data_IF_351228617408
#
_entry.id   IF_351228617408
#
_cell.length_a   1.000
_cell.length_b   1.000
_cell.length_c   1.000
_cell.angle_alpha   90.00
_cell.angle_beta   90.00
_cell.angle_gamma   90.00
#
_symmetry.space_group_name_H-M   'P 1'
#
loop_
_entity.id
_entity.type
_entity.pdbx_description
1 polymer ?
#
# COMPACT_ATOMS: atom_id res chain seq x y z
N UNK A 1 -10.42 -38.64 -18.10
CA UNK A 1 -8.67 -38.45 -18.66
C UNK A 1 -7.67 -38.58 -17.53
N UNK A 2 -7.92 -38.48 -16.72
CA UNK A 2 -6.60 -38.19 -15.23
C UNK A 2 -5.98 -39.94 -14.42
N UNK A 3 -6.99 -40.87 -14.98
CA UNK A 3 -6.38 -41.75 -14.52
C UNK A 3 -5.22 -42.60 -15.21
N UNK A 4 -4.80 -41.92 -16.31
CA UNK A 4 -3.54 -42.26 -17.35
C UNK A 4 -2.08 -41.23 -16.64
N UNK A 5 -2.40 -40.20 -16.15
CA UNK A 5 -1.13 -39.39 -16.12
C UNK A 5 -0.50 -39.92 -14.38
N UNK A 6 -0.91 -40.81 -13.86
CA UNK A 6 -0.59 -41.98 -12.79
C UNK A 6 0.00 -42.63 -12.41
N UNK A 7 0.62 -43.53 -14.17
CA UNK A 7 1.33 -44.17 -14.58
C UNK A 7 3.04 -43.72 -14.50
N UNK A 8 3.90 -44.36 -13.72
CA UNK A 8 5.39 -43.72 -13.79
C UNK A 8 5.91 -43.35 -14.90
N UNK A 9 5.61 -44.46 -16.19
CA UNK A 9 5.85 -44.07 -17.12
C UNK A 9 5.55 -42.56 -18.60
N UNK A 10 4.51 -42.42 -17.97
CA UNK A 10 3.70 -41.23 -18.58
C UNK A 10 4.29 -39.56 -17.71
N UNK A 11 5.37 -39.88 -16.52
CA UNK A 11 5.01 -38.56 -15.48
C UNK A 11 5.88 -37.23 -16.34
N UNK A 12 7.30 -38.44 -16.20
CA UNK A 12 8.30 -37.05 -17.44
C UNK A 12 7.65 -36.62 -18.69
N UNK A 13 7.05 -37.92 -19.76
CA UNK A 13 6.25 -37.30 -21.14
C UNK A 13 5.50 -36.12 -21.05
N UNK A 14 4.02 -36.34 -20.34
CA UNK A 14 3.33 -35.29 -19.79
C UNK A 14 3.93 -34.22 -18.95
N UNK A 15 4.75 -33.70 -17.90
CA UNK A 15 5.42 -33.00 -17.44
C UNK A 15 5.54 -32.34 -18.43
N UNK A 16 6.51 -33.13 -19.47
CA UNK A 16 7.29 -31.96 -20.63
C UNK A 16 6.08 -31.08 -21.13
N UNK A 17 5.06 -31.79 -21.24
CA UNK A 17 3.64 -31.41 -22.65
C UNK A 17 2.67 -29.79 -21.13
N UNK A 18 2.89 -30.29 -20.13
CA UNK A 18 2.33 -29.45 -19.30
C UNK A 18 3.34 -28.31 -19.63
N UNK A 19 4.47 -28.33 -19.39
CA UNK A 19 5.22 -27.05 -19.11
C UNK A 19 5.11 -26.47 -20.40
N UNK A 20 5.54 -27.20 -21.36
CA UNK A 20 5.63 -26.52 -22.85
C UNK A 20 3.79 -25.65 -23.24
N UNK A 21 3.04 -26.20 -22.47
CA UNK A 21 1.60 -25.87 -22.56
C UNK A 21 1.33 -24.33 -21.64
N UNK A 22 2.14 -24.46 -20.46
CA UNK A 22 2.01 -23.24 -19.19
C UNK A 22 2.80 -21.86 -20.59
N UNK A 23 4.20 -22.82 -20.47
CA UNK A 23 5.14 -21.69 -21.37
C UNK A 23 4.31 -20.68 -22.50
N UNK A 24 3.92 -21.25 -23.22
CA UNK A 24 2.95 -20.90 -24.95
C UNK A 24 1.93 -20.21 -24.06
N UNK A 25 1.17 -20.73 -22.98
CA UNK A 25 -0.13 -19.94 -22.91
C UNK A 25 -0.26 -18.14 -22.15
N UNK A 26 0.01 -17.18 -23.36
CA UNK A 26 -0.21 -15.98 -22.86
C UNK A 26 -0.99 -15.32 -21.65
N UNK A 27 -2.53 -15.87 -21.56
CA UNK A 27 -3.48 -15.85 -20.70
C UNK A 27 -2.95 -15.84 -18.92
N UNK A 28 -1.58 -16.79 -19.23
CA UNK A 28 -1.24 -16.70 -17.73
C UNK A 28 -0.32 -16.23 -17.19
N UNK A 29 0.83 -15.92 -18.48
CA UNK A 29 1.83 -14.54 -18.83
C UNK A 29 1.59 -13.89 -18.98
N UNK A 30 0.89 -13.34 -19.69
CA UNK A 30 0.49 -11.81 -19.55
C UNK A 30 -1.19 -11.34 -19.29
N UNK A 31 -2.05 -12.30 -18.11
CA UNK A 31 -3.48 -11.74 -17.84
C UNK A 31 -3.49 -10.44 -18.44
N UNK A 32 -4.77 -10.36 -18.82
CA UNK A 32 -5.41 -8.64 -18.82
C UNK A 32 -5.72 -8.03 -17.59
N UNK A 33 -6.30 -9.09 -16.75
CA UNK A 33 -6.59 -8.77 -15.39
C UNK A 33 -6.52 -10.06 -14.32
N UNK A 34 -6.72 -9.99 -13.21
CA UNK A 34 -6.89 -11.00 -11.98
C UNK A 34 -7.88 -12.26 -12.11
N UNK A 35 -8.73 -11.78 -12.58
CA UNK A 35 -9.53 -12.64 -13.13
C UNK A 35 -9.29 -13.83 -14.32
N UNK A 36 -8.83 -13.47 -14.93
CA UNK A 36 -8.40 -14.13 -16.16
C UNK A 36 -7.12 -15.11 -15.76
N UNK A 37 -6.27 -14.37 -15.21
CA UNK A 37 -5.06 -14.64 -14.61
C UNK A 37 -5.50 -16.15 -13.70
N UNK A 38 -6.64 -16.17 -12.52
CA UNK A 38 -7.23 -16.88 -11.58
C UNK A 38 -7.39 -17.90 -12.64
N UNK A 39 -8.54 -18.07 -13.30
CA UNK A 39 -9.18 -18.94 -14.51
C UNK A 39 -8.02 -19.55 -14.96
N UNK A 40 -6.61 -19.43 -15.43
CA UNK A 40 -5.85 -20.06 -16.30
C UNK A 40 -5.09 -20.50 -14.94
N UNK A 41 -4.68 -19.96 -13.96
CA UNK A 41 -4.00 -20.60 -13.05
C UNK A 41 -4.29 -21.81 -12.41
N UNK A 42 -5.83 -21.75 -12.12
CA UNK A 42 -6.69 -22.91 -11.85
C UNK A 42 -6.69 -23.94 -13.56
N UNK A 43 -6.59 -23.95 -14.12
CA UNK A 43 -6.45 -25.01 -15.22
C UNK A 43 -5.36 -25.50 -15.37
N UNK A 44 -4.29 -24.48 -15.16
CA UNK A 44 -2.73 -25.37 -14.96
C UNK A 44 -2.43 -26.07 -13.51
N UNK A 45 -2.85 -25.10 -12.73
CA UNK A 45 -2.86 -26.39 -11.27
C UNK A 45 -3.47 -27.89 -11.11
N UNK A 46 -4.86 -28.01 -12.04
CA UNK A 46 -5.51 -29.10 -11.93
C UNK A 46 -4.76 -30.13 -12.81
N UNK A 47 -4.07 -29.43 -13.37
CA UNK A 47 -3.29 -30.46 -14.61
C UNK A 47 -1.87 -30.64 -13.95
N UNK A 48 -1.57 -30.00 -13.49
CA UNK A 48 0.19 -30.22 -12.53
C UNK A 48 -0.32 -30.89 -11.29
N UNK A 49 -1.19 -30.72 -10.69
CA UNK A 49 -1.88 -31.60 -9.14
C UNK A 49 -2.18 -33.50 -9.32
N UNK A 50 -3.26 -33.23 -11.08
CA UNK A 50 -3.32 -34.57 -11.49
C UNK A 50 -2.21 -35.50 -11.79
N UNK A 51 -1.10 -34.71 -12.40
CA UNK A 51 0.62 -35.03 -12.48
C UNK A 51 0.99 -35.98 -11.55
N UNK A 52 1.08 -35.72 -10.24
CA UNK A 52 1.32 -36.27 -9.22
C UNK A 52 2.70 -36.95 -8.88
N UNK A 53 3.65 -36.35 -9.57
CA UNK A 53 5.52 -36.93 -9.87
C UNK A 53 5.89 -37.26 -8.44
N UNK A 54 5.66 -36.89 -7.38
CA UNK A 54 6.80 -37.36 -6.29
C UNK A 54 5.56 -38.48 -5.29
N UNK A 55 6.64 -39.12 -4.72
CA UNK A 55 6.16 -40.31 -3.69
C UNK A 55 5.60 -39.97 -2.79
N UNK A 56 5.85 -38.29 -2.16
CA UNK A 56 5.00 -37.80 -1.14
C UNK A 56 5.22 -35.58 -1.42
N UNK A 57 4.44 -34.75 -1.00
CA UNK A 57 4.64 -33.98 -1.22
C UNK A 57 4.33 -32.87 -2.06
N UNK A 58 3.27 -33.63 -3.11
CA UNK A 58 3.03 -33.09 -4.41
C UNK A 58 2.21 -31.84 -4.34
N UNK A 59 1.38 -31.47 -2.69
CA UNK A 59 0.57 -30.67 -3.04
C UNK A 59 1.40 -29.36 -2.17
N UNK A 60 2.28 -29.63 -1.96
CA UNK A 60 3.47 -28.54 -1.14
C UNK A 60 4.08 -28.13 -2.47
N UNK A 61 4.70 -29.33 -3.39
CA UNK A 61 5.48 -28.36 -4.53
C UNK A 61 4.72 -28.23 -5.55
N UNK A 62 3.37 -28.47 -5.57
CA UNK A 62 2.19 -27.85 -6.65
C UNK A 62 2.25 -26.57 -6.26
N UNK A 63 1.99 -26.35 -4.92
CA UNK A 63 1.96 -24.46 -4.51
C UNK A 63 2.49 -23.93 -4.31
N UNK A 64 3.87 -24.10 -4.06
CA UNK A 64 5.00 -23.52 -4.38
C UNK A 64 5.23 -23.40 -5.76
N UNK A 65 5.18 -24.14 -7.13
CA UNK A 65 5.13 -24.08 -8.02
C UNK A 65 4.10 -22.75 -8.88
N UNK A 66 2.98 -22.92 -8.41
CA UNK A 66 1.79 -22.01 -8.63
C UNK A 66 2.40 -20.41 -7.81
N UNK A 67 2.85 -20.48 -6.62
CA UNK A 67 3.22 -19.14 -6.06
C UNK A 67 4.51 -18.50 -7.30
N UNK A 68 5.42 -19.40 -7.70
CA UNK A 68 6.00 -18.59 -8.69
C UNK A 68 5.52 -18.22 -10.26
N UNK A 69 4.27 -19.24 -10.67
CA UNK A 69 3.77 -19.25 -11.72
C UNK A 69 2.88 -17.29 -11.39
N UNK A 70 2.34 -17.11 -10.40
CA UNK A 70 2.00 -16.13 -9.97
C UNK A 70 2.42 -14.55 -9.87
N UNK A 71 4.06 -14.96 -9.19
CA UNK A 71 5.20 -13.80 -9.06
C UNK A 71 5.64 -13.51 -10.82
N UNK A 72 5.79 -14.38 -11.30
CA UNK A 72 6.31 -13.93 -13.31
C UNK A 72 5.20 -13.42 -13.50
N UNK A 73 4.20 -13.49 -13.33
CA UNK A 73 2.62 -12.93 -14.03
C UNK A 73 2.30 -11.19 -13.16
N UNK A 74 3.08 -11.31 -12.00
CA UNK A 74 2.76 -9.96 -11.60
C UNK A 74 1.97 -9.97 -10.23
N UNK A 75 1.72 -11.15 -9.94
CA UNK A 75 1.01 -11.62 -8.84
C UNK A 75 1.62 -12.23 -7.59
N UNK A 76 0.69 -12.30 -6.60
CA UNK A 76 1.54 -12.94 -5.58
C UNK A 76 0.31 -14.24 -4.57
N UNK A 77 0.31 -15.17 -4.75
CA UNK A 77 -0.54 -16.35 -4.24
C UNK A 77 -0.29 -16.12 -2.23
N UNK A 78 -1.10 -15.60 -1.89
CA UNK A 78 -1.43 -15.80 -0.30
C UNK A 78 -1.57 -16.90 0.40
N UNK A 79 -0.12 -17.41 0.63
CA UNK A 79 -0.39 -19.09 1.28
C UNK A 79 -1.47 -18.75 2.46
N UNK A 80 -1.49 -17.66 3.15
CA UNK A 80 -2.14 -17.59 4.51
C UNK A 80 -3.78 -17.90 4.45
N UNK A 81 -3.83 -17.05 3.27
CA UNK A 81 -5.27 -17.29 2.77
C UNK A 81 -6.06 -18.49 2.56
N UNK A 82 -4.79 -19.26 2.02
CA UNK A 82 -5.55 -20.93 1.48
C UNK A 82 -5.47 -21.82 2.99
N UNK A 83 -4.21 -21.53 3.62
CA UNK A 83 -4.17 -22.70 4.93
C UNK A 83 -5.60 -21.82 5.95
N UNK A 84 -6.04 -20.33 6.11
CA UNK A 84 -7.29 -20.58 6.37
C UNK A 84 -8.08 -21.39 6.16
N UNK A 85 -8.25 -21.87 5.35
CA UNK A 85 -9.43 -22.33 4.38
C UNK A 85 -8.96 -24.08 4.38
N UNK A 86 -8.21 -24.29 4.94
CA UNK A 86 -7.49 -25.80 4.72
C UNK A 86 -8.49 -27.19 4.21
N UNK A 87 -9.48 -27.42 4.64
CA UNK A 87 -10.85 -28.42 4.59
C UNK A 87 -11.24 -28.09 3.23
N UNK A 88 -11.51 -27.11 2.68
CA UNK A 88 -12.07 -26.03 1.30
C UNK A 88 -11.37 -26.18 0.28
N UNK A 89 -9.90 -26.24 0.58
CA UNK A 89 -8.65 -26.30 -0.29
C UNK A 89 -8.89 -27.88 -0.58
N UNK A 90 -8.85 -28.68 0.31
CA UNK A 90 -8.31 -30.05 0.18
C UNK A 90 -9.45 -30.55 -0.48
N UNK A 91 -10.61 -30.31 -0.64
CA UNK A 91 -11.85 -30.55 -0.80
C UNK A 91 -11.81 -30.46 -2.57
N UNK A 92 -11.70 -28.76 -2.43
CA UNK A 92 -11.52 -28.14 -4.06
C UNK A 92 -10.11 -28.69 -4.70
N UNK A 93 -9.06 -29.34 -4.16
CA UNK A 93 -8.33 -29.83 -4.84
C UNK A 93 -8.43 -31.20 -5.45
N UNK A 94 -9.46 -32.00 -4.71
CA UNK A 94 -9.52 -32.85 -5.33
C UNK A 94 -10.95 -33.00 -6.32
N UNK A 95 -11.50 -31.92 -5.82
CA UNK A 95 -12.58 -31.86 -7.28
C UNK A 95 -12.01 -31.43 -8.65
N UNK A 96 -10.99 -30.69 -8.52
CA UNK A 96 -9.84 -30.09 -9.71
C UNK A 96 -10.01 -31.39 -10.53
N UNK A 97 -8.79 -32.59 -10.09
CA UNK A 97 -8.73 -33.49 -10.28
C UNK A 97 -10.13 -34.44 -11.23
N UNK A 98 -10.69 -34.20 -10.75
CA UNK A 98 -12.17 -34.81 -11.52
C UNK A 98 -12.80 -33.70 -13.07
N UNK A 99 -12.16 -32.10 -12.83
CA UNK A 99 -12.60 -31.22 -14.00
C UNK A 99 -13.40 -30.55 -13.16
N UNK A 100 -13.97 -30.53 -12.19
CA UNK A 100 -14.56 -29.68 -11.64
C UNK A 100 -14.19 -28.40 -10.50
N UNK A 101 -13.52 -27.12 -11.58
CA UNK A 101 -12.84 -25.86 -11.44
C UNK A 101 -13.37 -24.58 -10.37
N UNK A 102 -14.40 -24.72 -10.35
CA UNK A 102 -14.81 -23.48 -9.85
C UNK A 102 -14.63 -23.60 -8.26
N UNK A 103 -14.35 -24.52 -7.41
CA UNK A 103 -14.32 -24.34 -5.98
C UNK A 103 -12.83 -24.30 -5.92
N UNK A 104 -11.74 -24.66 -6.82
CA UNK A 104 -10.44 -23.72 -6.58
C UNK A 104 -10.32 -22.20 -7.25
N UNK A 105 -11.10 -21.97 -8.46
CA UNK A 105 -11.14 -21.00 -8.91
C UNK A 105 -11.43 -19.75 -7.67
N UNK A 106 -12.16 -19.91 -6.93
CA UNK A 106 -12.83 -19.48 -5.58
C UNK A 106 -11.89 -19.09 -5.05
N UNK A 107 -11.16 -19.83 -4.23
CA UNK A 107 -10.04 -19.84 -3.43
C UNK A 107 -9.27 -19.35 -3.88
N UNK A 108 -8.46 -19.24 -5.20
CA UNK A 108 -7.41 -18.51 -5.82
C UNK A 108 -7.97 -17.33 -5.99
N UNK A 109 -9.39 -17.05 -5.99
CA UNK A 109 -9.91 -15.33 -6.27
C UNK A 109 -9.43 -14.44 -5.25
N UNK A 110 -9.54 -15.21 -4.03
CA UNK A 110 -9.29 -14.28 -2.49
C UNK A 110 -7.65 -14.69 -2.31
N UNK A 111 -7.26 -15.51 -2.70
CA UNK A 111 -5.40 -15.63 -2.33
C UNK A 111 -4.83 -15.00 -3.01
N UNK A 112 -4.88 -14.91 -4.56
CA UNK A 112 -4.21 -14.28 -4.99
C UNK A 112 -4.24 -12.47 -5.84
N UNK A 113 -3.20 -11.84 -5.26
CA UNK A 113 -3.28 -10.61 -5.40
C UNK A 113 -2.24 -10.04 -6.26
N UNK A 114 -2.74 -8.73 -6.86
CA UNK A 114 -1.79 -7.98 -7.63
C UNK A 114 -0.50 -7.49 -6.28
N UNK A 115 0.31 -8.01 -7.15
CA UNK A 115 2.13 -7.65 -6.57
C UNK A 115 2.26 -6.02 -6.25
N UNK A 116 1.63 -5.06 -6.69
CA UNK A 116 1.42 -3.82 -6.22
C UNK A 116 0.67 -3.71 -4.76
N UNK A 117 -0.71 -4.47 -4.66
CA UNK A 117 -0.59 -4.62 -3.32
C UNK A 117 -0.54 -5.01 -2.20
N UNK A 118 0.44 -5.96 -2.53
CA UNK A 118 1.52 -6.72 -1.54
C UNK A 118 2.60 -5.57 -1.06
N UNK A 119 2.78 -5.02 -1.98
CA UNK A 119 4.17 -4.47 -1.79
C UNK A 119 3.76 -3.05 -1.33
N UNK A 120 2.39 -2.12 -1.19
CA UNK A 120 1.83 -1.15 -0.74
C UNK A 120 1.89 -1.55 0.81
N UNK A 121 1.62 -2.70 1.09
CA UNK A 121 0.89 -3.35 2.42
C UNK A 121 1.74 -3.34 2.91
N UNK A 122 3.24 -4.19 2.29
CA UNK A 122 3.88 -4.68 3.38
C UNK A 122 5.82 -3.98 3.20
N UNK A 123 5.69 -2.92 2.03
CA UNK A 123 7.02 -2.56 1.96
C UNK A 123 7.31 -1.05 2.34
N UNK A 124 8.49 -0.53 2.95
CA UNK A 124 8.24 0.75 2.96
C UNK A 124 8.13 1.77 1.32
N UNK A 125 7.26 2.92 1.76
CA UNK A 125 6.85 3.57 0.91
C UNK A 125 7.94 3.85 -0.83
N UNK A 126 8.94 4.47 -0.07
CA UNK A 126 9.69 4.57 -1.32
C UNK A 126 10.44 3.46 -1.97
N UNK A 127 10.60 2.09 -1.01
CA UNK A 127 10.52 1.04 -2.32
C UNK A 127 9.56 1.08 -2.81
N UNK A 128 8.18 0.70 -2.05
CA UNK A 128 6.84 0.68 -3.08
C UNK A 128 7.01 1.15 -4.21
N UNK A 129 7.67 2.43 -4.19
CA UNK A 129 7.26 3.55 -5.39
C UNK A 129 8.62 3.13 -6.51
N UNK A 130 9.45 2.40 -5.71
CA UNK A 130 10.37 1.88 -7.09
C UNK A 130 9.93 0.72 -7.75
N UNK A 131 9.68 -0.12 -7.11
CA UNK A 131 8.79 -1.52 -7.94
C UNK A 131 7.20 -1.19 -8.50
N UNK A 132 6.64 -0.19 -7.73
CA UNK A 132 5.54 0.21 -8.68
C UNK A 132 5.03 1.92 -8.91
N UNK A 133 5.65 2.77 -9.55
CA UNK A 133 5.45 3.89 -9.59
C UNK A 133 3.90 4.74 -9.26
N UNK A 134 3.26 3.74 -10.22
CA UNK A 134 1.75 3.95 -9.90
C UNK A 134 1.03 4.23 -8.54
N UNK A 135 1.74 3.75 -7.78
CA UNK A 135 1.40 3.84 -6.67
C UNK A 135 1.19 5.25 -5.52
N UNK A 136 2.46 5.98 -6.42
CA UNK A 136 2.10 7.39 -5.83
C UNK A 136 1.25 8.50 -5.58
N UNK A 137 -0.53 8.10 -6.18
CA UNK A 137 -1.31 8.92 -6.05
C UNK A 137 -2.11 8.29 -4.69
N UNK A 138 -1.64 6.50 -4.78
CA UNK A 138 -2.00 5.69 -3.55
C UNK A 138 -1.61 6.43 -2.19
N UNK A 139 -0.53 6.64 -2.53
CA UNK A 139 0.47 7.06 -0.67
C UNK A 139 -0.15 8.97 -0.88
N UNK A 140 -0.23 9.38 -1.71
CA UNK A 140 -0.88 10.92 -1.62
C UNK A 140 -2.05 10.68 -0.96
N UNK A 141 -3.03 10.12 -1.71
CA UNK A 141 -4.54 10.03 -0.87
C UNK A 141 -4.05 9.41 0.50
N UNK A 142 -3.44 8.69 0.99
CA UNK A 142 -3.30 8.66 2.38
C UNK A 142 -3.14 9.75 3.12
N UNK A 143 -1.70 10.58 2.57
CA UNK A 143 -1.77 11.74 2.88
C UNK A 143 -2.61 12.75 3.14
N UNK A 144 -3.43 13.32 2.21
CA UNK A 144 -4.63 14.10 2.15
C UNK A 144 -5.30 13.62 2.96
N UNK A 145 -5.68 12.15 3.17
CA UNK A 145 -6.54 11.87 4.23
C UNK A 145 -6.24 12.45 5.87
N UNK A 146 -4.93 11.78 5.96
CA UNK A 146 -4.28 12.05 7.12
C UNK A 146 -4.21 13.40 7.75
N UNK A 147 -3.99 14.36 6.70
CA UNK A 147 -4.47 15.72 6.59
C UNK A 147 -5.44 16.28 7.30
N UNK A 148 -6.22 15.93 6.17
CA UNK A 148 -7.79 16.05 6.85
C UNK A 148 -8.51 15.91 7.78
N UNK A 149 -7.82 14.47 8.55
CA UNK A 149 -8.30 14.35 10.03
C UNK A 149 -7.10 14.62 11.35
N UNK A 150 -5.83 14.86 11.00
CA UNK A 150 -5.45 15.47 11.78
C UNK A 150 -6.04 17.27 11.93
N UNK A 151 -6.59 17.86 10.96
CA UNK A 151 -7.20 19.47 10.89
C UNK A 151 -8.70 19.04 11.66
N UNK A 152 -9.40 18.06 11.44
CA UNK A 152 -10.54 17.94 11.99
C UNK A 152 -10.22 17.05 13.50
N UNK A 153 -9.61 16.44 14.07
CA UNK A 153 -8.84 15.59 15.34
C UNK A 153 -8.05 16.50 15.87
N UNK A 154 -7.45 17.81 16.12
CA UNK A 154 -5.95 18.53 16.29
C UNK A 154 -5.68 18.10 17.73
N UNK A 155 -6.12 17.46 18.99
CA UNK A 155 -6.01 17.16 20.20
C UNK A 155 -6.09 15.39 20.32
N UNK A 156 -6.61 14.64 18.87
CA UNK A 156 -6.62 13.38 19.15
C UNK A 156 -6.20 12.43 17.97
N UNK A 157 -4.49 12.44 18.41
CA UNK A 157 -4.03 11.70 17.52
C UNK A 157 -4.27 10.32 16.96
N UNK A 158 -4.67 9.40 18.19
CA UNK A 158 -4.96 8.12 18.40
C UNK A 158 -6.58 7.93 17.81
N UNK A 159 -7.42 8.64 17.51
CA UNK A 159 -8.49 8.61 16.51
C UNK A 159 -7.87 8.54 14.78
N UNK A 160 -7.22 9.61 15.14
CA UNK A 160 -6.55 9.90 13.55
C UNK A 160 -5.60 8.33 13.35
N UNK A 161 -4.93 7.60 13.62
CA UNK A 161 -4.57 6.73 13.98
C UNK A 161 -5.38 5.59 13.30
N UNK A 162 -6.41 5.34 14.07
CA UNK A 162 -7.48 4.63 14.13
C UNK A 162 -8.45 4.59 12.62
N UNK A 163 -8.93 6.11 12.36
CA UNK A 163 -9.63 6.21 10.45
C UNK A 163 -8.32 5.83 9.74
N UNK A 164 -7.43 6.19 9.46
CA UNK A 164 -6.10 5.80 8.59
C UNK A 164 -6.04 4.26 8.78
N UNK A 165 -5.76 3.71 9.58
CA UNK A 165 -5.83 1.90 9.38
C UNK A 165 -7.17 1.70 8.08
N UNK A 166 -8.45 2.23 8.60
CA UNK A 166 -9.68 1.75 7.58
C UNK A 166 -9.55 2.25 6.65
N UNK A 167 -8.82 3.86 6.04
CA UNK A 167 -8.71 4.28 4.91
C UNK A 167 -7.47 3.21 3.70
N UNK A 168 -6.50 3.11 5.12
CA UNK A 168 -5.33 2.00 3.90
C UNK A 168 -6.11 0.72 3.78
N UNK A 169 -6.66 0.28 4.52
CA UNK A 169 -8.31 -1.18 4.35
C UNK A 169 -8.99 -0.64 2.46
N UNK A 170 -9.23 0.56 2.72
CA UNK A 170 -10.37 1.01 1.44
C UNK A 170 -9.54 0.96 0.29
N UNK A 171 -8.16 1.33 0.81
CA UNK A 171 -7.43 1.64 -0.72
C UNK A 171 -6.62 0.30 -1.09
N UNK A 172 -6.32 -0.74 0.05
CA UNK A 172 -6.00 -1.88 0.28
C UNK A 172 -6.88 -2.80 -1.05
N UNK A 173 -8.24 -2.75 -0.81
CA UNK A 173 -9.46 -3.17 -1.39
C UNK A 173 -9.49 -2.59 -2.29
N UNK A 174 -9.05 -1.65 -3.23
CA UNK A 174 -9.00 -1.53 -4.51
C UNK A 174 -8.31 -2.21 -5.17
N UNK A 175 -7.28 -1.91 -4.69
CA UNK A 175 -5.81 -2.69 -5.15
C UNK A 175 -5.61 -3.94 -5.37
N UNK A 176 -6.30 -4.53 -4.50
CA UNK A 176 -6.80 -6.07 -4.53
C UNK A 176 -7.52 -6.34 -5.62
N UNK A 177 -8.70 -5.64 -5.91
CA UNK A 177 -9.31 -5.82 -7.32
C UNK A 177 -8.92 -5.48 -8.35
N UNK A 178 -7.27 -5.01 -8.84
CA UNK A 178 -6.44 -4.56 -9.87
C UNK A 178 -6.46 -3.33 -10.02
N UNK A 179 -7.23 -2.44 -9.89
CA UNK A 179 -7.80 -1.56 -9.65
C UNK A 179 -6.47 -0.37 -9.28
N UNK A 180 -6.37 0.84 -9.53
CA UNK A 180 -5.37 1.86 -8.45
C UNK A 180 -6.19 3.14 -8.79
N UNK A 181 -6.18 3.18 -7.36
CA UNK A 181 -6.68 4.94 -7.03
C UNK A 181 -6.10 5.49 -7.18
N UNK A 182 -6.67 6.83 -7.92
CA UNK A 182 -5.58 7.91 -8.55
C UNK A 182 -6.35 9.19 -7.73
N UNK A 183 -5.85 10.14 -7.94
CA UNK A 183 -6.47 11.75 -7.39
C UNK A 183 -7.18 12.60 -8.13
N UNK A 184 -7.97 13.10 -7.85
CA UNK A 184 -8.80 14.40 -8.22
C UNK A 184 -7.62 15.09 -9.29
N UNK A 185 -8.39 15.63 -10.17
CA UNK A 185 -7.34 16.74 -10.51
C UNK A 185 -7.25 18.36 -9.48
N UNK A 186 -8.05 18.43 -8.93
CA UNK A 186 -8.01 19.52 -7.77
C UNK A 186 -7.22 19.02 -6.34
N UNK A 187 -6.97 17.53 -6.31
CA UNK A 187 -5.96 17.07 -5.17
C UNK A 187 -4.68 16.89 -5.64
N UNK A 188 -4.81 16.82 -7.05
CA UNK A 188 -2.81 17.17 -7.91
C UNK A 188 -2.27 18.57 -7.48
N UNK A 189 -3.56 19.90 -8.20
CA UNK A 189 -2.90 20.80 -7.97
C UNK A 189 -2.66 21.29 -6.65
N UNK A 190 -3.79 20.71 -5.44
CA UNK A 190 -3.03 21.05 -4.18
C UNK A 190 -1.37 20.12 -3.43
N UNK A 191 -1.62 19.33 -4.26
CA UNK A 191 -0.12 18.54 -3.88
C UNK A 191 1.21 18.91 -4.42
N UNK A 192 0.83 19.31 -5.80
CA UNK A 192 1.53 20.04 -6.39
C UNK A 192 1.89 21.23 -5.41
N UNK A 193 0.91 22.26 -5.17
CA UNK A 193 1.16 23.47 -4.02
C UNK A 193 2.09 23.08 -3.32
N UNK A 194 1.13 22.18 -2.80
CA UNK A 194 2.29 21.54 -1.31
C UNK A 194 3.66 21.56 -1.16
N UNK A 195 4.11 21.06 -2.17
CA UNK A 195 5.10 20.39 -2.38
C UNK A 195 5.96 21.96 -2.93
N UNK A 196 5.94 22.56 -4.04
CA UNK A 196 6.25 23.92 -3.92
C UNK A 196 6.30 24.86 -2.91
N UNK A 197 5.01 24.57 -2.11
CA UNK A 197 5.52 25.34 -0.74
C UNK A 197 6.36 25.42 0.11
N UNK A 198 6.95 23.62 0.50
CA UNK A 198 7.70 23.13 0.89
C UNK A 198 9.07 23.22 0.42
N UNK A 199 9.16 22.86 -0.80
CA UNK A 199 10.47 22.89 -1.70
C UNK A 199 10.70 24.19 -2.40
N UNK A 200 10.64 25.28 -2.99
CA UNK A 200 10.72 26.49 -3.76
C UNK A 200 11.14 27.44 -2.49
N UNK A 201 11.47 28.54 -3.14
CA UNK A 201 11.24 29.65 -2.53
C UNK A 201 10.24 30.46 -2.78
N UNK A 202 10.01 31.35 -1.86
CA UNK A 202 8.16 31.92 -1.51
C UNK A 202 7.87 32.69 -3.08
N UNK A 203 8.80 33.36 -3.61
CA UNK A 203 8.88 34.39 -4.55
C UNK A 203 8.31 33.02 -6.31
N UNK A 204 8.91 32.07 -6.20
CA UNK A 204 8.85 30.85 -6.98
C UNK A 204 7.62 30.29 -7.01
N UNK A 205 7.52 30.21 -5.87
CA UNK A 205 6.36 29.30 -5.20
C UNK A 205 4.71 29.81 -5.77
N UNK A 206 5.14 31.02 -5.16
CA UNK A 206 3.93 32.13 -5.11
C UNK A 206 3.51 32.07 -7.24
N UNK A 207 4.77 32.72 -7.62
CA UNK A 207 4.39 32.65 -8.70
C UNK A 207 4.00 31.34 -9.70
N UNK A 208 4.18 30.18 -9.59
CA UNK A 208 3.74 29.00 -10.04
C UNK A 208 2.13 28.42 -9.48
N UNK A 209 2.31 28.70 -7.76
CA UNK A 209 1.00 28.55 -7.59
C UNK A 209 0.20 30.03 -6.53
N UNK A 210 -0.34 31.12 -7.62
CA UNK A 210 -0.62 31.98 -6.43
C UNK A 210 -1.75 31.82 -5.52
N UNK A 211 -2.56 30.77 -5.43
CA UNK A 211 -3.20 30.28 -4.48
C UNK A 211 -2.26 30.72 -3.13
N UNK A 212 -0.72 30.27 -3.31
CA UNK A 212 -0.29 30.50 -2.04
C UNK A 212 0.40 31.74 -1.57
N UNK A 213 -0.24 32.80 -1.91
CA UNK A 213 0.03 33.95 -0.98
C UNK A 213 -0.18 34.48 0.09
N UNK A 214 -1.44 33.85 0.38
CA UNK A 214 -1.80 33.90 2.14
C UNK A 214 -1.48 33.11 2.72
N UNK A 215 -0.72 31.25 2.43
CA UNK A 215 0.03 30.60 3.36
C UNK A 215 1.22 31.11 3.49
N UNK A 216 1.69 32.05 2.26
CA UNK A 216 3.17 32.68 2.55
C UNK A 216 3.59 33.97 3.24
N UNK A 217 2.21 34.11 3.46
CA UNK A 217 1.82 36.08 4.53
C UNK A 217 1.67 35.47 5.84
N UNK A 218 1.24 34.25 6.14
CA UNK A 218 1.22 33.77 7.43
C UNK A 218 2.64 33.31 7.90
N UNK A 219 2.84 32.51 6.74
CA UNK A 219 4.54 31.89 7.34
C UNK A 219 5.61 32.94 8.00
N UNK A 220 6.07 34.10 6.61
CA UNK A 220 6.64 35.59 6.93
C UNK A 220 6.01 36.05 8.37
N UNK A 221 4.89 36.34 8.23
CA UNK A 221 4.43 36.83 9.67
C UNK A 221 4.53 36.32 10.67
N UNK A 222 4.49 35.15 10.96
CA UNK A 222 5.05 33.80 12.09
C UNK A 222 6.79 33.95 12.28
N UNK A 223 7.17 34.37 11.33
CA UNK A 223 8.55 34.32 11.22
C UNK A 223 8.85 35.90 12.05
N UNK A 224 8.52 36.82 11.54
CA UNK A 224 8.57 38.30 12.32
C UNK A 224 8.26 38.11 13.61
N UNK A 225 7.24 37.47 14.02
CA UNK A 225 6.94 37.16 15.42
C UNK A 225 7.65 36.42 16.55
N UNK A 226 8.34 35.50 15.57
CA UNK A 226 9.41 34.79 16.58
C UNK A 226 10.59 35.46 16.47
N UNK A 227 11.26 35.98 15.29
CA UNK A 227 12.44 37.33 15.64
C UNK A 227 12.32 38.20 16.68
N UNK A 228 11.41 38.89 16.78
CA UNK A 228 10.54 39.62 18.05
C UNK A 228 11.01 39.11 19.85
N UNK A 229 10.67 37.73 19.84
CA UNK A 229 10.68 36.99 20.81
C UNK A 229 12.06 36.86 21.55
N UNK A 230 12.87 36.96 20.89
CA UNK A 230 14.45 36.89 21.58
C UNK A 230 14.73 35.15 21.93
N UNK A 231 13.89 34.79 21.14
CA UNK A 231 14.22 32.59 21.17
C UNK A 231 15.65 32.45 20.29
N UNK A 232 15.79 31.53 20.90
CA UNK A 232 17.28 30.19 20.58
C UNK A 232 17.04 29.88 18.80
N UNK A 233 18.05 30.06 18.31
CA UNK A 233 18.05 29.98 16.62
C UNK A 233 17.50 28.34 16.60
N UNK A 234 17.76 27.82 17.23
CA UNK A 234 17.23 26.28 17.02
C UNK A 234 15.92 25.68 17.16
N UNK A 235 15.69 26.63 18.40
CA UNK A 235 14.05 26.98 18.48
C UNK A 235 13.30 27.37 17.40
N UNK A 236 13.59 28.43 16.86
CA UNK A 236 13.40 29.22 15.45
C UNK A 236 13.07 28.25 14.55
N UNK A 237 14.48 27.64 14.09
CA UNK A 237 14.26 27.00 13.20
C UNK A 237 13.28 25.65 13.25
N UNK A 238 13.04 24.95 14.11
CA UNK A 238 12.14 23.61 14.35
C UNK A 238 10.66 24.57 14.37
N UNK A 239 10.00 25.62 15.38
CA UNK A 239 8.94 26.37 15.19
C UNK A 239 8.48 26.37 13.57
N UNK A 240 9.57 27.30 12.54
CA UNK A 240 9.02 27.40 11.55
C UNK A 240 9.16 26.46 10.46
N UNK A 241 9.71 25.42 10.83
CA UNK A 241 9.55 23.97 10.35
C UNK A 241 8.24 23.04 10.50
N UNK A 242 7.82 23.47 11.73
CA UNK A 242 6.57 22.96 12.15
C UNK A 242 5.25 23.63 11.61
N UNK A 243 5.43 24.84 11.46
CA UNK A 243 4.11 26.13 11.03
C UNK A 243 4.57 25.76 9.40
N UNK A 244 5.52 25.57 8.80
CA UNK A 244 5.58 25.46 7.69
C UNK A 244 4.81 23.55 6.80
N UNK A 245 5.08 23.18 7.84
CA UNK A 245 4.07 21.72 7.87
C UNK A 245 2.84 21.94 7.78
N UNK A 246 2.34 22.35 8.96
CA UNK A 246 0.75 23.12 9.34
C UNK A 246 0.52 23.34 7.80
N UNK A 247 1.26 24.38 7.64
CA UNK A 247 0.23 25.28 6.13
C UNK A 247 0.34 24.60 5.22
N UNK A 248 1.30 23.63 4.77
CA UNK A 248 1.41 22.66 3.57
C UNK A 248 0.29 21.24 4.21
N UNK A 249 0.34 21.23 5.12
CA UNK A 249 -1.13 19.81 5.16
C UNK A 249 -2.55 21.05 5.06
N UNK A 250 -2.76 21.92 5.57
CA UNK A 250 -3.98 22.78 4.93
C UNK A 250 -3.87 22.87 3.45
N UNK A 251 -3.01 23.29 2.42
CA UNK A 251 -2.79 23.44 1.46
C UNK A 251 -2.76 22.28 0.27
N UNK A 252 -2.49 21.15 1.60
CA UNK A 252 -2.74 19.27 0.42
C UNK A 252 -4.11 19.25 0.61
N UNK A 253 -5.43 19.73 1.87
CA UNK A 253 -6.49 19.69 2.08
C UNK A 253 -7.21 20.90 1.22
N UNK A 254 -6.65 21.78 0.27
CA UNK A 254 -7.37 22.71 -0.10
C UNK A 254 -7.66 23.93 0.42
N UNK A 255 -7.04 23.75 1.99
CA UNK A 255 -7.14 24.60 3.24
C UNK A 255 -6.23 25.98 2.52
N UNK A 256 -6.52 27.17 1.65
CA UNK A 256 -5.27 28.39 1.42
C UNK A 256 -5.76 29.50 2.03
N UNK A 257 -6.64 29.62 2.80
CA UNK A 257 -7.10 30.84 4.03
C UNK A 257 -5.63 31.02 5.26
N UNK A 258 -5.84 32.33 5.53
CA UNK A 258 -4.58 32.63 6.25
C UNK A 258 -5.02 31.95 7.38
N UNK A 259 -4.30 31.70 8.50
CA UNK A 259 -4.97 31.08 9.72
C UNK A 259 -4.30 32.11 10.78
N UNK A 260 -5.12 32.70 11.67
CA UNK A 260 -4.31 33.49 13.02
C UNK A 260 -3.68 33.31 13.77
N UNK A 261 -2.61 33.62 13.64
CA UNK A 261 -1.07 33.16 14.50
C UNK A 261 -1.07 32.28 16.12
N UNK A 262 -2.23 32.92 16.66
CA UNK A 262 -2.70 32.89 17.61
C UNK A 262 -3.31 31.16 18.06
N UNK A 263 -3.67 30.61 16.69
CA UNK A 263 -4.13 29.51 17.34
C UNK A 263 -3.65 28.12 17.35
N UNK A 264 -2.30 28.94 16.32
CA UNK A 264 -0.80 27.63 16.55
C UNK A 264 0.08 28.17 17.94
N UNK A 265 -0.56 27.99 18.81
CA UNK A 265 0.45 28.07 20.19
C UNK A 265 1.42 27.31 20.28
N UNK A 266 2.84 27.87 20.18
CA UNK A 266 3.54 27.29 20.64
C UNK A 266 4.38 26.74 21.70
N UNK A 267 4.20 25.97 22.38
CA UNK A 267 4.44 25.57 23.49
C UNK A 267 5.87 25.21 23.65
N UNK A 268 6.67 25.86 24.36
CA UNK A 268 8.22 25.30 24.49
C UNK A 268 8.24 24.02 25.23
N UNK A 269 8.86 23.01 25.09
CA UNK A 269 9.56 22.52 25.83
C UNK A 269 10.17 22.68 26.94
N UNK A 270 9.35 23.36 27.95
CA UNK A 270 10.33 23.27 29.26
C UNK A 270 10.70 22.01 29.73
N UNK A 271 12.12 21.31 29.43
CA UNK A 271 12.65 20.83 29.91
C UNK A 271 13.69 21.10 31.18
N UNK A 272 12.18 20.71 32.53
CA UNK A 272 12.82 20.84 33.60
C UNK A 272 13.22 19.91 34.16
N UNK A 273 14.11 19.31 34.52
CA UNK A 273 14.50 18.18 34.79
C UNK A 273 13.21 17.73 36.36
N UNK A 274 12.85 17.08 35.88
CA UNK A 274 11.73 15.95 37.09
C UNK A 274 12.46 15.34 37.86
N UNK A 275 13.11 16.01 38.93
CA UNK A 275 13.79 15.29 40.24
C UNK A 275 13.33 13.80 40.76
N UNK A 276 13.83 12.85 39.71
CA UNK A 276 13.71 11.52 40.72
C UNK A 276 13.75 11.17 42.05
N UNK A 277 13.13 11.90 43.10
CA UNK A 277 13.12 11.38 44.10
C UNK A 277 13.34 9.52 44.22
N UNK A 278 14.52 9.11 44.77
CA UNK A 278 14.39 7.28 45.42
C UNK A 278 13.75 7.13 46.58
N UNK A 279 12.82 6.33 46.48
CA UNK A 279 12.61 6.03 47.78
C UNK A 279 11.67 4.04 46.96
N UNK A 280 13.01 3.17 47.02
CA UNK A 280 12.80 1.88 47.77
C UNK A 280 12.47 2.16 49.66
N UNK A 281 11.65 1.01 49.74
CA UNK A 281 12.32 -0.23 50.01
C UNK A 281 10.80 -1.01 50.33
N UNK A 282 10.85 -2.48 50.41
CA UNK A 282 10.31 -3.88 50.35
C UNK A 282 9.24 -4.23 49.25
#
# INVERSE_FOLDING_TARGET
MFRFLKRPQYIESEGKKLSRALAEDKDINQPPDKRAFVERLADHYSDWNALHPFREGNGRSTRVFMEYVARRAGYSLDQRRIDAVKERWNHAASQSMAGQLEPIKQIFMEAVRPQRAVDFENLPRETAYKNHPELRDSFMLLRIERAQLALAHPTNPQAVDHFMRQKTTEILRVLDMGKIPTLTSEQKRNADAASAFLGKSPREAAKEHPALAGPLATLGAYKAALDAQGIEQAQREQALTNMRQALADRILTGQYRSVQTQQMRFQPRNDAPEATNEQSPL
#
